data_IF_923882310560
#
_entry.id   IF_923882310560
#
_cell.length_a   1.000
_cell.length_b   1.000
_cell.length_c   1.000
_cell.angle_alpha   90.00
_cell.angle_beta   90.00
_cell.angle_gamma   90.00
#
_symmetry.space_group_name_H-M   'P 1'
#
loop_
_entity.id
_entity.type
_entity.pdbx_description
1 polymer ?
#
# COMPACT_ATOMS: atom_id res chain seq x y z
N UNK A 1 -11.46 -15.08 -5.46
CA UNK A 1 -10.09 -16.03 -4.77
C UNK A 1 -9.86 -14.78 -3.19
N UNK A 2 -10.30 -15.39 -2.25
CA UNK A 2 -9.44 -14.92 -0.63
C UNK A 2 -7.86 -14.83 -0.69
N UNK A 3 -7.84 -13.34 -0.63
CA UNK A 3 -6.10 -13.48 0.10
C UNK A 3 -5.93 -12.71 1.07
N UNK A 4 -5.08 -12.98 2.20
CA UNK A 4 -4.54 -12.42 3.50
C UNK A 4 -3.07 -11.74 2.88
N UNK A 5 -3.12 -10.31 2.95
CA UNK A 5 -2.36 -9.79 2.55
C UNK A 5 -1.34 -8.83 3.90
N UNK A 6 -0.42 -9.24 3.79
CA UNK A 6 0.75 -8.10 4.15
C UNK A 6 0.67 -6.52 4.03
N UNK A 7 1.33 -5.73 4.94
CA UNK A 7 1.56 -4.36 4.66
C UNK A 7 3.32 -3.97 3.54
N UNK A 8 3.99 -4.62 3.54
CA UNK A 8 4.77 -5.19 2.42
C UNK A 8 4.05 -5.38 0.86
N UNK A 9 3.17 -6.05 0.64
CA UNK A 9 2.77 -6.46 -0.41
C UNK A 9 2.05 -5.07 -1.24
N UNK A 10 1.62 -4.54 -0.05
CA UNK A 10 0.71 -3.09 -0.62
C UNK A 10 2.00 -2.18 -0.58
N UNK A 11 2.83 -2.04 -0.20
CA UNK A 11 3.85 -1.18 -0.04
C UNK A 11 4.80 -1.32 -1.55
N UNK A 12 5.02 -2.67 -2.28
CA UNK A 12 5.77 -3.45 -2.97
C UNK A 12 4.53 -3.08 -4.72
N UNK A 13 3.17 -2.94 -4.30
CA UNK A 13 2.49 -2.35 -4.99
C UNK A 13 2.72 -0.66 -5.64
N UNK A 14 3.25 -0.18 -4.77
CA UNK A 14 3.51 1.40 -4.75
C UNK A 14 5.12 1.18 -5.72
N UNK A 15 5.81 0.52 -5.03
CA UNK A 15 6.77 0.96 -5.97
C UNK A 15 6.55 0.05 -7.62
N UNK A 16 7.52 -0.22 -8.24
CA UNK A 16 7.91 -0.01 -9.66
C UNK A 16 7.57 -1.40 -10.51
N UNK A 17 6.37 -2.55 -9.67
CA UNK A 17 5.40 -3.23 -10.27
C UNK A 17 3.97 -3.59 -10.70
N UNK A 18 4.04 -3.51 -12.30
CA UNK A 18 2.31 -3.50 -12.42
C UNK A 18 1.91 -5.10 -12.12
N UNK A 19 2.41 -6.03 -11.66
CA UNK A 19 1.44 -7.11 -11.28
C UNK A 19 0.48 -7.17 -10.01
N UNK A 20 1.48 -6.83 -8.95
CA UNK A 20 1.31 -6.42 -7.84
C UNK A 20 0.08 -5.53 -7.38
N UNK A 21 0.36 -4.41 -8.65
CA UNK A 21 -0.82 -3.40 -8.20
C UNK A 21 -2.31 -4.16 -9.24
N UNK A 22 -2.03 -4.96 -10.32
CA UNK A 22 -3.56 -5.55 -10.70
C UNK A 22 -4.51 -6.39 -9.78
N UNK A 23 -3.27 -6.77 -9.05
CA UNK A 23 -4.19 -7.95 -8.10
C UNK A 23 -4.34 -7.68 -6.91
N UNK A 24 -3.41 -6.50 -6.29
CA UNK A 24 -4.66 -5.74 -5.71
C UNK A 24 -6.06 -4.71 -5.81
N UNK A 25 -6.19 -4.14 -7.14
CA UNK A 25 -7.29 -3.87 -7.76
C UNK A 25 -8.40 -4.56 -8.56
N UNK A 26 -8.10 -5.95 -8.50
CA UNK A 26 -8.83 -6.64 -9.08
C UNK A 26 -9.95 -7.12 -8.20
N UNK A 27 -11.09 -6.68 -9.10
CA UNK A 27 -12.55 -6.89 -8.18
C UNK A 27 -12.79 -8.83 -8.41
N UNK A 28 -11.41 -9.35 -8.98
CA UNK A 28 -11.94 -10.80 -8.70
C UNK A 28 -11.44 -11.60 -7.55
N UNK A 29 -10.83 -10.37 -6.62
CA UNK A 29 -9.98 -10.51 -5.48
C UNK A 29 -10.59 -10.27 -4.24
N UNK A 30 -10.94 -10.92 -3.07
CA UNK A 30 -11.32 -10.28 -1.94
C UNK A 30 -9.95 -10.25 -1.19
N UNK A 31 -9.56 -9.15 -0.64
CA UNK A 31 -8.51 -8.85 -0.02
C UNK A 31 -8.69 -9.59 1.46
N UNK A 32 -7.87 -10.00 2.71
CA UNK A 32 -7.88 -9.45 4.23
C UNK A 32 -6.59 -8.99 4.51
N UNK A 33 -6.96 -8.30 5.70
CA UNK A 33 -5.43 -7.77 6.27
C UNK A 33 -5.56 -7.67 7.99
N UNK A 34 -4.53 -7.90 8.73
CA UNK A 34 -4.66 -7.99 9.94
C UNK A 34 -4.56 -6.69 10.27
N UNK A 35 -5.30 -6.34 11.92
CA UNK A 35 -5.67 -5.17 12.34
C UNK A 35 -4.12 -4.24 12.28
N UNK A 36 -3.04 -4.87 12.52
CA UNK A 36 -2.04 -4.13 12.69
C UNK A 36 -1.92 -3.12 11.34
N UNK A 37 -2.08 -3.85 9.85
CA UNK A 37 -1.52 -3.60 8.95
C UNK A 37 -1.69 -1.86 8.93
N UNK A 38 -2.73 -1.00 8.82
CA UNK A 38 -2.67 0.00 8.99
C UNK A 38 -1.69 0.71 9.22
N UNK A 39 -1.20 0.39 10.25
CA UNK A 39 -0.53 1.36 11.66
C UNK A 39 0.94 0.85 10.99
N UNK A 40 1.91 -0.06 10.31
CA UNK A 40 2.43 -0.65 9.48
C UNK A 40 2.92 -0.21 8.47
N UNK A 41 1.75 0.10 7.24
CA UNK A 41 1.66 0.75 6.11
C UNK A 41 2.34 2.40 6.90
N UNK A 42 1.47 2.92 7.36
CA UNK A 42 1.51 4.50 7.53
C UNK A 42 2.61 4.56 8.09
N UNK A 43 3.53 3.58 9.27
CA UNK A 43 4.75 3.58 9.60
C UNK A 43 5.87 3.59 8.49
N UNK A 44 6.00 2.63 7.45
CA UNK A 44 6.84 2.47 6.26
C UNK A 44 6.34 3.69 5.00
N UNK A 45 5.85 3.67 4.83
CA UNK A 45 5.51 5.13 4.11
C UNK A 45 5.71 6.42 4.32
N UNK A 46 4.85 6.86 5.92
CA UNK A 46 5.71 8.23 5.76
C UNK A 46 6.95 8.46 6.64
N UNK A 47 7.72 7.23 6.90
CA UNK A 47 9.14 7.21 7.62
C UNK A 47 10.46 6.72 6.34
N UNK A 48 9.78 6.36 5.45
CA UNK A 48 10.95 5.39 4.76
C UNK A 48 11.23 6.60 3.18
N UNK A 49 11.66 7.48 3.75
CA UNK A 49 12.50 8.05 2.43
C UNK A 49 13.37 7.25 1.22
N UNK A 50 13.27 5.84 1.56
CA UNK A 50 13.67 4.98 0.14
C UNK A 50 12.54 5.08 -0.45
N UNK A 51 11.53 4.47 0.27
CA UNK A 51 10.28 4.66 -0.57
C UNK A 51 10.05 5.53 -1.46
N UNK A 52 10.07 6.33 -0.96
CA UNK A 52 9.56 8.06 -1.33
C UNK A 52 10.20 8.28 -2.51
N UNK A 53 11.39 7.89 -2.62
CA UNK A 53 12.61 8.06 -3.74
C UNK A 53 12.44 7.05 -4.97
N UNK A 54 11.58 6.17 -4.06
CA UNK A 54 11.37 4.49 -5.32
C UNK A 54 10.22 4.78 -5.87
N UNK A 55 9.31 5.30 -5.24
CA UNK A 55 8.15 5.53 -5.58
C UNK A 55 7.93 6.84 -6.60
N UNK A 56 8.47 7.77 -6.13
CA UNK A 56 8.30 8.77 -6.99
C UNK A 56 7.14 10.24 -6.55
N UNK A 57 6.28 9.75 -4.91
CA UNK A 57 5.75 9.88 -4.59
C UNK A 57 6.34 11.23 -3.83
N UNK A 58 5.40 12.71 -3.56
CA UNK A 58 5.46 13.48 -2.56
C UNK A 58 5.13 12.83 -1.12
N UNK A 59 5.42 13.35 -0.05
CA UNK A 59 4.62 13.26 1.27
C UNK A 59 3.17 13.58 1.32
N UNK A 60 2.62 14.23 0.71
CA UNK A 60 1.19 14.93 0.25
C UNK A 60 0.66 13.63 -0.28
N UNK A 61 1.14 13.59 -1.46
CA UNK A 61 0.19 12.53 -2.04
C UNK A 61 0.30 11.23 -1.73
N UNK A 62 1.53 10.82 -1.15
CA UNK A 62 1.74 9.60 -0.07
C UNK A 62 0.17 9.57 0.81
N UNK A 63 0.10 10.85 1.49
CA UNK A 63 -1.05 11.27 2.95
C UNK A 63 -2.30 11.37 2.56
N UNK A 64 -2.57 11.49 1.02
CA UNK A 64 -3.57 11.14 0.34
C UNK A 64 -3.85 9.89 -0.11
N UNK A 65 -3.38 8.91 -0.43
CA UNK A 65 -3.18 8.30 -1.16
C UNK A 65 -3.77 7.01 0.81
N UNK A 66 -3.10 6.72 1.51
CA UNK A 66 -3.31 6.73 2.91
C UNK A 66 -4.54 6.77 3.22
N UNK A 67 -5.11 7.96 3.08
CA UNK A 67 -6.55 8.44 3.61
C UNK A 67 -7.68 7.55 2.32
N UNK A 68 -7.41 7.67 1.20
CA UNK A 68 -7.84 6.59 0.48
C UNK A 68 -8.45 5.05 0.81
N UNK A 69 -7.06 4.95 0.91
CA UNK A 69 -7.12 3.19 1.02
C UNK A 69 -7.56 2.67 2.94
N UNK A 70 -7.24 3.92 3.74
CA UNK A 70 -7.57 3.49 4.99
C UNK A 70 -9.06 4.02 5.72
N UNK A 71 -9.35 4.76 4.39
CA UNK A 71 -10.72 5.44 4.49
C UNK A 71 -11.01 6.51 5.43
N UNK A 72 -9.37 6.84 5.47
CA UNK A 72 -9.70 8.20 6.88
C UNK A 72 -9.78 9.65 6.56
#
# INVERSE_FOLDING_TARGET
MQLVIDANILIAAFLKSANTRKLLFSESIELFAPEYFGIEVEKHLLRDELFRRRSGLTKQQTEELLSILLGR
#
